data_IF_422400974064
#
_entry.id   IF_422400974064
#
_cell.length_a   1.000
_cell.length_b   1.000
_cell.length_c   1.000
_cell.angle_alpha   90.00
_cell.angle_beta   90.00
_cell.angle_gamma   90.00
#
_symmetry.space_group_name_H-M   'P 1'
#
loop_
_entity.id
_entity.type
_entity.pdbx_description
1 polymer ?
#
# COMPACT_ATOMS: atom_id res chain seq x y z
N UNK A 1 7.93 7.93 15.48
CA UNK A 1 6.23 7.62 15.74
C UNK A 1 5.52 6.74 14.61
N UNK A 2 5.19 5.57 14.98
CA UNK A 2 4.38 5.08 13.76
C UNK A 2 2.77 4.76 13.52
N UNK A 3 2.62 5.01 12.55
CA UNK A 3 1.20 5.25 11.89
C UNK A 3 0.41 3.94 11.59
N UNK A 4 -0.57 3.14 11.94
CA UNK A 4 -0.62 2.21 11.35
C UNK A 4 -1.95 2.26 10.79
N UNK A 5 -2.74 2.32 9.69
CA UNK A 5 -3.85 1.99 9.27
C UNK A 5 -4.18 1.86 8.08
N UNK A 6 -5.39 1.40 7.74
CA UNK A 6 -6.10 1.26 6.60
C UNK A 6 -5.72 2.09 5.18
N UNK A 7 -5.45 2.21 4.08
CA UNK A 7 -5.43 2.86 2.90
C UNK A 7 -5.95 4.01 2.86
N UNK A 8 -7.57 3.66 3.19
CA UNK A 8 -8.44 4.60 3.18
C UNK A 8 -8.42 5.80 4.23
N UNK A 9 -8.00 5.30 5.30
CA UNK A 9 -7.37 5.89 6.58
C UNK A 9 -6.04 6.99 6.75
N UNK A 10 -5.25 6.12 5.54
CA UNK A 10 -3.87 7.29 5.45
C UNK A 10 -4.14 8.10 4.29
N UNK A 11 -5.41 8.37 3.48
CA UNK A 11 -5.55 9.35 2.31
C UNK A 11 -5.30 10.87 2.98
N UNK A 12 -4.77 11.60 1.77
CA UNK A 12 -4.24 12.70 2.59
C UNK A 12 -3.05 13.18 3.67
N UNK A 13 -2.67 11.91 4.00
CA UNK A 13 -1.30 11.32 4.88
C UNK A 13 0.08 11.25 4.13
N UNK A 14 1.22 12.18 4.75
CA UNK A 14 2.21 12.09 3.78
C UNK A 14 2.93 11.48 4.60
N UNK A 15 3.98 10.66 4.88
CA UNK A 15 5.17 9.96 5.77
C UNK A 15 6.46 9.93 4.72
N UNK A 16 7.79 9.89 5.71
CA UNK A 16 9.04 9.78 4.61
C UNK A 16 8.95 8.71 4.50
N UNK A 17 8.34 7.03 5.52
CA UNK A 17 8.87 6.00 4.71
C UNK A 17 7.10 5.22 5.09
N UNK A 18 6.74 4.67 3.87
CA UNK A 18 5.92 3.55 3.88
C UNK A 18 5.84 2.13 3.72
N UNK A 19 5.34 1.32 4.32
CA UNK A 19 5.16 -0.16 4.46
C UNK A 19 4.13 -0.18 4.10
N UNK A 20 3.07 -1.07 2.72
CA UNK A 20 2.43 -1.39 2.82
C UNK A 20 2.43 -2.56 2.85
N UNK A 21 1.61 -3.29 3.22
CA UNK A 21 0.71 -5.30 3.72
C UNK A 21 -0.67 -5.17 3.04
N UNK A 22 -0.60 -6.32 2.10
CA UNK A 22 -1.45 -6.33 1.59
C UNK A 22 -1.24 -7.51 1.47
N UNK A 23 -2.88 -8.29 1.38
CA UNK A 23 -3.15 -9.61 1.34
C UNK A 23 -3.06 -10.24 -0.13
N UNK A 24 -2.18 -11.71 -0.03
CA UNK A 24 -1.72 -12.13 -1.66
C UNK A 24 -2.88 -12.01 -2.61
N UNK A 25 -4.54 -12.37 -2.10
CA UNK A 25 -5.12 -12.22 -3.44
C UNK A 25 -5.19 -10.88 -3.92
N UNK A 26 -4.78 -9.59 -3.60
CA UNK A 26 -4.29 -8.23 -4.28
C UNK A 26 -2.85 -8.33 -5.19
N UNK A 27 -2.45 -9.26 -5.31
CA UNK A 27 -1.32 -9.43 -5.52
C UNK A 27 -1.22 -10.46 -7.04
N UNK A 28 -2.34 -10.69 -7.20
CA UNK A 28 -2.49 -11.91 -7.97
C UNK A 28 -2.74 -11.24 -9.57
N UNK A 29 -3.41 -11.68 -10.35
CA UNK A 29 -3.55 -11.44 -11.67
C UNK A 29 -3.90 -9.93 -12.09
N UNK A 30 -3.60 -8.91 -13.34
CA UNK A 30 -3.57 -8.01 -13.23
C UNK A 30 -5.29 -7.27 -13.69
N UNK A 31 -5.10 -8.11 -14.62
CA UNK A 31 -6.79 -8.37 -14.86
C UNK A 31 -7.79 -9.03 -13.90
N UNK A 32 -7.46 -9.38 -13.13
CA UNK A 32 -8.63 -9.61 -12.14
C UNK A 32 -8.53 -8.98 -11.16
N UNK A 33 -6.87 -8.29 -10.54
CA UNK A 33 -7.52 -7.15 -9.47
C UNK A 33 -7.14 -5.73 -9.13
N UNK A 34 -7.73 -5.20 -10.89
CA UNK A 34 -7.18 -3.78 -11.19
C UNK A 34 -7.48 -3.26 -9.86
N UNK A 35 -8.76 -3.15 -9.46
CA UNK A 35 -8.98 -1.95 -8.75
C UNK A 35 -8.18 -2.56 -7.19
N UNK A 36 -7.71 -3.10 -7.09
CA UNK A 36 -7.21 -3.63 -5.34
C UNK A 36 -5.51 -3.26 -5.90
N UNK A 37 -4.96 -3.40 -6.74
CA UNK A 37 -3.64 -2.71 -7.29
C UNK A 37 -3.43 -1.50 -7.61
N UNK A 38 -4.50 -0.54 -7.88
CA UNK A 38 -4.27 0.78 -7.74
C UNK A 38 -4.24 1.25 -6.28
N UNK A 39 -5.53 0.68 -5.62
CA UNK A 39 -5.05 1.25 -3.95
C UNK A 39 -3.55 0.88 -3.55
N UNK A 40 -2.87 0.06 -3.89
CA UNK A 40 -1.15 -0.50 -3.65
C UNK A 40 -0.93 0.59 -4.25
N UNK A 41 -0.69 1.03 -5.46
CA UNK A 41 -0.48 2.29 -5.71
C UNK A 41 -0.24 3.63 -5.86
N UNK A 42 -1.51 3.67 -4.87
CA UNK A 42 -1.75 4.52 -4.76
C UNK A 42 -1.14 5.09 -2.81
N UNK A 43 -1.33 4.17 -2.46
CA UNK A 43 -0.35 3.27 -0.79
C UNK A 43 1.52 3.90 -0.97
N UNK A 44 1.98 3.13 -2.07
CA UNK A 44 3.14 3.73 -2.34
C UNK A 44 3.54 4.63 -2.62
N UNK A 45 2.35 5.62 -3.29
CA UNK A 45 2.83 6.84 -3.69
C UNK A 45 2.62 7.70 -2.38
N UNK A 46 2.30 7.41 -1.20
CA UNK A 46 2.54 8.47 0.01
C UNK A 46 3.82 8.22 0.28
N UNK A 47 4.82 7.89 0.12
CA UNK A 47 6.34 7.75 0.47
C UNK A 47 6.92 9.61 0.09
N UNK A 48 7.39 10.31 0.60
CA UNK A 48 8.13 11.51 0.65
C UNK A 48 9.04 11.63 -0.63
N UNK A 49 9.90 10.39 -0.54
CA UNK A 49 10.97 10.94 -1.70
C UNK A 49 11.48 9.78 -1.92
N UNK A 50 11.58 8.71 -0.56
CA UNK A 50 13.29 7.58 -0.51
C UNK A 50 12.75 6.27 -0.32
N UNK A 51 11.92 6.04 0.74
CA UNK A 51 11.74 4.17 0.48
C UNK A 51 10.16 3.83 0.87
N UNK A 52 9.37 3.35 0.07
CA UNK A 52 8.45 2.31 -0.07
C UNK A 52 8.50 0.77 -0.40
N UNK A 53 8.14 0.44 0.90
CA UNK A 53 8.25 -1.26 0.58
C UNK A 53 6.65 -1.84 0.76
N UNK A 54 6.87 -2.63 -0.33
CA UNK A 54 5.79 -3.62 -0.57
C UNK A 54 5.43 -4.99 0.04
N UNK A 55 4.69 -5.44 1.09
CA UNK A 55 4.95 -6.84 1.76
C UNK A 55 3.16 -7.43 1.82
N UNK A 56 3.74 -8.68 1.64
CA UNK A 56 2.54 -9.66 1.00
C UNK A 56 1.88 -10.15 3.07
N UNK A 57 0.68 -10.15 3.43
CA UNK A 57 0.43 -10.56 4.16
C UNK A 57 -0.10 -12.41 3.76
N UNK A 58 0.45 -13.13 4.29
CA UNK A 58 0.18 -14.25 4.50
C UNK A 58 -0.12 -14.54 5.61
N UNK A 59 -1.52 -15.77 5.85
CA UNK A 59 -2.35 -15.92 6.95
C UNK A 59 -0.66 -17.01 7.53
#
# INVERSE_FOLDING_TARGET
MTYVATMHRAKGLDFYHVIVLAPKSNLGDPLEVDSKRKLIDVALTRAKKEEAFLGELTR
#
